data_IF_438955229303
#
_entry.id   IF_438955229303
#
_cell.length_a   1.000
_cell.length_b   1.000
_cell.length_c   1.000
_cell.angle_alpha   90.00
_cell.angle_beta   90.00
_cell.angle_gamma   90.00
#
_symmetry.space_group_name_H-M   'P 1'
#
loop_
_entity.id
_entity.type
_entity.pdbx_description
1 polymer ?
#
# COMPACT_ATOMS: atom_id res chain seq x y z
N UNK A 1 22.17 2.63 2.57
CA UNK A 1 22.27 3.93 2.02
C UNK A 1 22.68 4.04 0.46
N UNK A 2 23.14 4.01 -0.17
CA UNK A 2 23.40 4.10 -2.20
C UNK A 2 22.43 2.93 -2.58
N UNK A 3 21.97 2.27 -2.05
CA UNK A 3 20.46 1.45 -2.64
C UNK A 3 19.72 1.97 -2.42
N UNK A 4 18.69 2.52 -1.56
CA UNK A 4 17.92 3.41 -1.46
C UNK A 4 17.84 4.68 -2.92
N UNK A 5 19.11 5.58 -2.08
CA UNK A 5 19.02 6.63 -3.42
C UNK A 5 19.01 6.60 -4.67
N UNK A 6 19.34 5.37 -4.84
CA UNK A 6 19.14 4.89 -6.87
C UNK A 6 17.81 4.41 -6.97
N UNK A 7 17.25 3.98 -6.14
CA UNK A 7 15.55 3.19 -5.65
C UNK A 7 14.72 4.81 -6.05
N UNK A 8 15.01 5.84 -5.18
CA UNK A 8 14.23 6.75 -5.13
C UNK A 8 14.51 7.52 -6.27
N UNK A 9 15.83 7.95 -6.74
CA UNK A 9 16.07 8.57 -8.08
C UNK A 9 15.36 8.27 -9.09
N UNK A 10 15.01 6.69 -9.36
CA UNK A 10 14.65 5.95 -10.52
C UNK A 10 12.33 6.28 -10.41
N UNK A 11 12.34 6.02 -8.73
CA UNK A 11 10.80 6.41 -8.89
C UNK A 11 10.90 8.62 -8.76
N UNK A 12 11.57 9.03 -8.94
CA UNK A 12 11.29 10.74 -9.54
C UNK A 12 11.29 10.48 -10.71
N UNK A 13 12.04 9.67 -11.57
CA UNK A 13 11.82 9.88 -13.12
C UNK A 13 10.30 8.70 -13.39
N UNK A 14 10.05 8.33 -13.02
CA UNK A 14 8.54 7.68 -12.90
C UNK A 14 7.36 8.23 -12.40
N UNK A 15 7.41 9.34 -11.66
CA UNK A 15 6.92 10.12 -11.16
C UNK A 15 6.85 11.01 -11.79
N UNK A 16 7.32 11.92 -12.36
CA UNK A 16 7.23 12.73 -13.92
C UNK A 16 7.12 12.26 -15.07
N UNK A 17 7.30 11.17 -15.53
CA UNK A 17 6.91 10.37 -16.49
C UNK A 17 5.25 10.01 -16.04
N UNK A 18 4.82 9.79 -15.22
CA UNK A 18 3.58 9.51 -14.45
C UNK A 18 3.01 10.76 -14.80
N UNK A 19 3.24 11.98 -14.34
CA UNK A 19 2.82 13.49 -14.52
C UNK A 19 2.57 13.70 -15.77
N UNK A 20 3.43 13.45 -16.99
CA UNK A 20 2.92 13.44 -18.08
C UNK A 20 2.12 12.89 -18.71
N UNK A 21 2.08 11.97 -18.70
CA UNK A 21 1.08 10.61 -19.29
C UNK A 21 -0.07 10.84 -18.37
N UNK A 22 -0.42 11.41 -17.65
CA UNK A 22 -1.50 11.53 -17.14
C UNK A 22 -2.59 12.67 -16.84
N UNK A 23 -1.83 13.65 -17.79
CA UNK A 23 -2.52 15.01 -18.02
C UNK A 23 -3.70 14.90 -19.18
N UNK A 24 -4.82 15.03 -18.75
CA UNK A 24 -6.15 14.79 -19.53
C UNK A 24 -6.73 13.68 -19.31
N UNK A 25 -6.60 13.16 -18.34
CA UNK A 25 -6.73 11.71 -18.38
C UNK A 25 -7.12 10.74 -17.01
N UNK A 26 -8.33 11.84 -16.30
CA UNK A 26 -8.41 11.97 -15.14
C UNK A 26 -9.18 10.35 -14.78
N UNK A 27 -10.70 10.51 -15.52
CA UNK A 27 -11.06 9.88 -15.91
C UNK A 27 -10.56 8.15 -15.30
N UNK A 28 -9.55 7.72 -16.65
CA UNK A 28 -8.67 6.51 -16.87
C UNK A 28 -8.26 5.91 -15.52
N UNK A 29 -7.62 7.41 -14.99
CA UNK A 29 -7.20 7.52 -13.50
C UNK A 29 -7.73 6.93 -12.37
N UNK A 30 -8.98 7.40 -12.39
CA UNK A 30 -10.14 7.19 -11.35
C UNK A 30 -10.29 5.61 -11.56
N UNK A 31 -10.96 4.99 -13.17
CA UNK A 31 -10.96 3.76 -13.61
C UNK A 31 -9.86 2.68 -13.03
N UNK A 32 -8.47 3.31 -12.86
CA UNK A 32 -7.51 2.23 -12.42
C UNK A 32 -7.33 2.66 -10.96
N UNK A 33 -8.02 3.50 -9.98
CA UNK A 33 -7.79 3.84 -8.55
C UNK A 33 -8.82 2.84 -8.17
N UNK A 34 -10.42 2.73 -8.77
CA UNK A 34 -11.39 1.76 -8.35
C UNK A 34 -10.64 0.33 -8.65
N UNK A 35 -10.38 0.06 -9.67
CA UNK A 35 -9.60 -1.26 -10.10
C UNK A 35 -8.57 -1.85 -9.07
N UNK A 36 -8.26 -0.87 -8.12
CA UNK A 36 -7.01 -1.44 -7.19
C UNK A 36 -7.91 -2.08 -6.10
N UNK A 37 -9.05 -1.10 -5.48
CA UNK A 37 -9.40 -1.13 -3.68
C UNK A 37 -9.36 -2.93 -3.70
N UNK A 38 -10.21 -3.38 -4.34
CA UNK A 38 -10.26 -5.26 -3.90
C UNK A 38 -8.89 -5.41 -3.99
N UNK A 39 -8.17 -5.32 -4.57
CA UNK A 39 -6.67 -6.16 -4.42
C UNK A 39 -6.04 -5.68 -3.21
N UNK A 40 -6.07 -3.90 -3.52
CA UNK A 40 -5.13 -3.41 -1.70
C UNK A 40 -6.36 -3.75 -0.49
N UNK A 41 -7.23 -4.06 -0.85
CA UNK A 41 -8.31 -3.92 0.86
C UNK A 41 -8.13 -5.91 0.79
N UNK A 42 -7.97 -7.03 -0.17
CA UNK A 42 -7.49 -8.36 -0.08
C UNK A 42 -5.65 -8.22 0.61
N UNK A 43 -5.33 -7.30 0.31
CA UNK A 43 -3.52 -8.08 0.54
C UNK A 43 -3.49 -7.41 1.97
N UNK A 44 -4.14 -6.14 2.30
CA UNK A 44 -4.31 -5.83 3.62
C UNK A 44 -4.72 -6.47 4.97
N UNK A 45 -5.81 -6.85 4.13
CA UNK A 45 -6.32 -8.03 5.14
C UNK A 45 -5.76 -9.03 5.47
N UNK A 46 -5.05 -9.45 4.49
CA UNK A 46 -4.71 -10.85 4.05
C UNK A 46 -2.95 -10.62 5.27
N UNK A 47 -2.44 -9.74 4.77
CA UNK A 47 -1.53 -9.74 6.33
C UNK A 47 -1.72 -10.03 7.26
N UNK A 48 -3.12 -9.22 8.01
CA UNK A 48 -3.54 -9.18 8.87
C UNK A 48 -4.23 -10.81 9.79
N UNK A 49 -4.01 -11.75 8.75
CA UNK A 49 -5.13 -13.22 8.62
C UNK A 49 -6.30 -13.58 8.55
N UNK A 50 -6.19 -11.81 7.95
CA UNK A 50 -8.07 -12.61 7.06
C UNK A 50 -8.31 -13.82 6.13
N UNK A 51 -8.97 -14.64 6.39
CA UNK A 51 -9.33 -16.09 5.78
C UNK A 51 -9.94 -15.56 3.95
N UNK A 52 -10.34 -14.37 3.84
CA UNK A 52 -10.71 -13.94 2.84
C UNK A 52 -9.69 -14.32 1.60
N UNK A 53 -10.50 -15.13 0.41
CA UNK A 53 -9.68 -14.42 -1.09
C UNK A 53 -9.72 -13.65 -2.08
N UNK A 54 -9.00 -13.25 -2.80
CA UNK A 54 -9.31 -12.14 -3.08
C UNK A 54 -10.48 -11.81 -4.40
N UNK A 55 -10.79 -13.27 -4.89
CA UNK A 55 -12.26 -13.60 -5.57
C UNK A 55 -13.23 -12.97 -4.37
N UNK A 56 -13.54 -13.67 -3.14
CA UNK A 56 -14.65 -13.29 -2.11
C UNK A 56 -14.34 -11.82 -1.95
N UNK A 57 -13.08 -11.31 -1.57
CA UNK A 57 -13.09 -9.71 -1.44
C UNK A 57 -13.53 -8.66 -2.50
N UNK A 58 -13.72 -9.63 -3.93
CA UNK A 58 -14.42 -8.76 -4.73
C UNK A 58 -15.61 -8.89 -4.62
N UNK A 59 -15.93 -9.94 -4.72
CA UNK A 59 -17.65 -10.73 -4.48
C UNK A 59 -18.10 -9.69 -3.38
N UNK A 60 -17.54 -9.52 -2.16
CA UNK A 60 -18.22 -8.75 -1.12
C UNK A 60 -18.37 -7.10 -1.42
N UNK A 61 -17.27 -6.78 -2.67
CA UNK A 61 -17.34 -5.09 -2.67
C UNK A 61 -18.24 -4.66 -3.86
N UNK A 62 -18.23 -6.05 -4.32
CA UNK A 62 -19.48 -5.81 -6.17
C UNK A 62 -21.00 -6.39 -5.65
N UNK A 63 -21.14 -6.60 -4.12
CA UNK A 63 -22.16 -7.26 -3.65
C UNK A 63 -22.54 -8.13 -4.34
N UNK A 64 -21.77 -9.48 -4.80
CA UNK A 64 -22.30 -10.71 -5.43
C UNK A 64 -22.56 -11.33 -4.22
N UNK A 65 -23.52 -12.63 -4.54
CA UNK A 65 -23.15 -13.80 -3.42
C UNK A 65 -22.19 -14.80 -3.38
N UNK A 66 -22.10 -15.08 -2.70
CA UNK A 66 -20.69 -15.95 -1.92
C UNK A 66 -21.08 -17.71 -1.38
N UNK A 67 -20.09 -18.27 -2.18
CA UNK A 67 -20.40 -19.41 -2.62
C UNK A 67 -19.91 -20.26 -0.93
N UNK A 68 -19.38 -19.61 -0.12
CA UNK A 68 -19.45 -19.91 1.53
C UNK A 68 -20.11 -19.42 2.20
N UNK A 69 -20.62 -19.46 3.30
CA UNK A 69 -20.49 -19.02 4.51
C UNK A 69 -19.22 -18.14 4.93
N UNK A 70 -19.46 -16.53 4.69
CA UNK A 70 -18.92 -15.72 5.87
C UNK A 70 -19.33 -14.63 6.60
N UNK A 71 -18.54 -14.93 7.62
CA UNK A 71 -18.58 -13.99 8.81
C UNK A 71 -18.97 -12.34 8.90
N UNK A 72 -19.81 -12.32 9.40
CA UNK A 72 -20.11 -10.45 9.42
C UNK A 72 -18.92 -9.75 9.67
N UNK A 73 -18.10 -9.99 10.27
CA UNK A 73 -16.87 -9.36 10.55
C UNK A 73 -16.17 -9.21 9.35
N UNK A 74 -15.47 -10.58 8.76
CA UNK A 74 -14.91 -10.45 7.36
C UNK A 74 -15.81 -9.58 5.64
N UNK A 75 -16.75 -9.70 6.25
CA UNK A 75 -17.81 -8.56 5.37
C UNK A 75 -17.54 -7.47 5.52
N UNK A 76 -17.78 -6.89 6.89
CA UNK A 76 -17.51 -5.46 7.09
C UNK A 76 -16.07 -4.87 7.47
N UNK A 77 -14.89 -6.08 7.78
CA UNK A 77 -13.18 -5.68 7.38
C UNK A 77 -12.89 -5.45 5.37
N UNK A 78 -13.70 -6.47 4.81
CA UNK A 78 -13.53 -5.70 3.65
C UNK A 78 -14.26 -4.12 3.21
N UNK A 79 -15.28 -4.17 3.38
CA UNK A 79 -15.91 -3.18 3.56
C UNK A 79 -15.67 -1.90 3.47
N UNK A 80 -15.23 -1.78 5.45
CA UNK A 80 -14.90 -0.85 6.10
C UNK A 80 -13.32 -0.39 5.28
N UNK A 81 -12.42 -0.99 4.72
CA UNK A 81 -11.58 -1.05 4.25
C UNK A 81 -11.47 -0.03 3.07
N UNK A 82 -12.34 -0.43 2.46
CA UNK A 82 -12.45 -0.06 0.71
C UNK A 82 -13.38 1.09 1.12
N UNK A 83 -14.13 1.25 2.05
CA UNK A 83 -14.47 2.44 2.41
C UNK A 83 -13.20 3.65 2.75
N UNK A 84 -12.29 2.98 3.47
CA UNK A 84 -11.31 3.94 4.01
C UNK A 84 -10.38 4.48 2.70
N UNK A 85 -10.12 3.53 2.01
CA UNK A 85 -9.43 3.49 1.05
C UNK A 85 -9.55 3.97 0.01
N UNK A 86 -11.00 4.99 -0.69
CA UNK A 86 -11.85 5.51 -1.05
C UNK A 86 -11.96 7.20 -0.59
N UNK A 87 -11.88 6.99 0.53
CA UNK A 87 -11.95 8.31 1.60
C UNK A 87 -11.07 8.60 1.26
N UNK A 88 -9.52 8.05 1.30
CA UNK A 88 -8.03 9.11 1.82
C UNK A 88 -7.63 9.56 -0.02
N UNK A 89 -8.14 8.58 -0.78
CA UNK A 89 -7.81 9.04 -2.40
C UNK A 89 -8.54 10.53 -2.84
N UNK A 90 -9.47 10.52 -2.15
CA UNK A 90 -10.21 11.90 -2.18
C UNK A 90 -9.86 13.11 -1.84
N UNK A 91 -9.32 12.86 -0.08
CA UNK A 91 -9.49 13.53 1.09
C UNK A 91 -7.60 14.42 1.40
N UNK A 92 -7.02 13.05 1.07
CA UNK A 92 -5.77 13.22 1.71
C UNK A 92 -4.86 14.38 1.24
N UNK A 93 -4.98 15.24 -0.06
CA UNK A 93 -4.75 16.25 -0.58
C UNK A 93 -5.58 17.42 0.26
N UNK A 94 -6.38 17.53 0.72
CA UNK A 94 -7.47 18.83 1.61
C UNK A 94 -7.12 18.82 2.65
N UNK A 95 -6.48 17.61 3.72
CA UNK A 95 -6.32 18.07 4.89
C UNK A 95 -4.90 17.48 5.82
N UNK A 96 -4.25 17.70 6.30
CA UNK A 96 -2.99 17.23 6.73
C UNK A 96 -3.58 16.09 7.99
N UNK A 97 -2.07 15.36 7.90
CA UNK A 97 -2.14 14.05 9.24
C UNK A 97 -2.14 14.92 10.04
N UNK A 98 -3.43 14.52 10.69
CA UNK A 98 -2.93 14.55 12.64
C UNK A 98 -3.99 13.45 13.38
N UNK A 99 -4.36 13.94 14.35
CA UNK A 99 -4.83 12.94 15.68
C UNK A 99 -6.89 12.69 14.98
N UNK A 100 -7.29 13.65 14.53
CA UNK A 100 -8.27 13.57 14.46
C UNK A 100 -8.65 12.49 12.98
N UNK A 101 -7.57 13.13 12.30
CA UNK A 101 -7.85 12.18 11.01
C UNK A 101 -7.70 10.62 11.13
N UNK A 102 -6.71 10.42 11.77
CA UNK A 102 -5.95 9.01 12.62
C UNK A 102 -7.50 8.41 13.46
N UNK A 103 -8.00 9.35 13.77
CA UNK A 103 -8.73 8.58 14.59
C UNK A 103 -10.22 8.29 13.92
N UNK A 104 -10.46 9.37 12.99
CA UNK A 104 -11.98 8.83 12.13
C UNK A 104 -11.47 7.96 11.15
N UNK A 105 -10.07 8.01 10.78
CA UNK A 105 -9.97 6.42 10.03
C UNK A 105 -9.92 5.61 10.47
N UNK A 106 -9.77 5.49 11.86
CA UNK A 106 -9.65 3.81 12.42
C UNK A 106 -11.32 3.94 12.98
N UNK A 107 -12.06 4.87 13.39
CA UNK A 107 -13.38 4.98 13.30
C UNK A 107 -14.37 4.01 12.15
N UNK A 108 -13.80 4.72 10.50
CA UNK A 108 -14.21 3.93 9.95
C UNK A 108 -13.52 2.76 9.16
N UNK A 109 -13.17 1.95 9.50
CA UNK A 109 -12.12 0.67 9.72
C UNK A 109 -13.61 -0.14 10.63
N UNK A 110 -13.15 0.45 12.06
CA UNK A 110 -13.35 -0.58 12.98
C UNK A 110 -15.34 -0.07 13.05
N UNK A 111 -16.04 0.54 12.31
CA UNK A 111 -17.60 0.56 12.50
C UNK A 111 -17.99 -1.00 11.94
N UNK A 112 -18.95 -1.44 13.26
CA UNK A 112 -19.41 -2.41 13.16
C UNK A 112 -19.23 -4.04 13.25
N UNK A 113 -17.64 -3.82 13.45
CA UNK A 113 -16.74 -4.63 13.98
C UNK A 113 -16.71 -4.90 15.71
N UNK A 114 -16.15 -3.97 15.88
CA UNK A 114 -16.14 -3.59 18.03
C UNK A 114 -15.69 -1.94 17.63
N UNK A 115 -17.53 -1.15 17.57
CA UNK A 115 -17.35 -0.28 18.26
C UNK A 115 -16.91 0.17 19.21
N UNK A 116 -17.26 -0.09 20.16
CA UNK A 116 -16.37 -0.22 21.38
C UNK A 116 -14.98 0.47 21.47
N UNK A 117 -14.02 0.46 20.73
CA UNK A 117 -12.38 0.69 20.32
C UNK A 117 -12.42 1.56 19.06
N UNK A 118 -13.47 1.84 18.52
CA UNK A 118 -13.72 2.45 17.02
C UNK A 118 -13.46 3.55 17.05
N UNK A 119 -12.60 4.53 16.68
CA UNK A 119 -11.90 6.15 16.82
C UNK A 119 -11.40 6.28 17.80
N UNK A 120 -11.19 5.44 18.84
CA UNK A 120 -10.27 5.94 20.12
C UNK A 120 -8.99 5.24 20.37
N UNK A 121 -8.08 5.72 20.68
CA UNK A 121 -6.62 5.24 21.44
C UNK A 121 -6.80 4.26 22.69
N UNK A 122 -5.76 3.41 23.06
CA UNK A 122 -5.72 2.52 24.19
C UNK A 122 -6.04 3.53 25.36
N UNK A 123 -6.64 2.99 26.01
CA UNK A 123 -6.96 3.69 26.93
C UNK A 123 -6.21 2.80 28.88
N UNK A 124 -6.29 3.23 30.18
CA UNK A 124 -5.36 2.68 31.04
C UNK A 124 -6.10 1.37 31.24
N UNK A 125 -5.36 -0.15 31.36
CA UNK A 125 -5.62 -0.91 31.11
C UNK A 125 -5.66 -1.67 30.15
N UNK A 126 -5.83 -0.93 28.83
CA UNK A 126 -5.46 -2.02 27.87
C UNK A 126 -4.17 -1.89 27.08
N UNK A 127 -3.56 -2.71 27.24
CA UNK A 127 -2.63 -3.54 26.95
C UNK A 127 -2.08 -3.75 25.32
N UNK A 128 -1.53 -4.23 24.93
CA UNK A 128 -1.38 -5.13 23.06
C UNK A 128 -0.01 -5.84 23.32
N UNK A 129 0.33 -6.82 22.79
CA UNK A 129 1.26 -7.52 22.31
C UNK A 129 1.27 -7.79 20.77
N UNK A 130 2.58 -7.78 20.57
CA UNK A 130 2.75 -8.47 19.04
C UNK A 130 4.05 -9.10 18.96
N UNK A 131 3.56 -10.26 18.63
CA UNK A 131 4.16 -11.48 18.97
C UNK A 131 5.64 -11.26 20.31
N UNK A 132 6.45 -10.64 20.33
CA UNK A 132 7.58 -10.99 21.43
C UNK A 132 7.47 -8.92 21.82
N UNK A 133 7.26 -8.47 21.41
CA UNK A 133 6.93 -6.57 21.39
C UNK A 133 5.42 -6.57 22.40
N UNK A 134 5.56 -5.60 23.67
CA UNK A 134 4.99 -5.12 24.08
C UNK A 134 4.72 -3.83 23.82
N UNK A 135 3.52 -3.06 23.60
CA UNK A 135 3.47 -2.10 22.93
C UNK A 135 3.24 -1.09 23.95
N UNK A 136 3.97 -0.08 23.96
CA UNK A 136 4.04 1.19 25.26
C UNK A 136 2.67 1.28 25.87
N UNK A 137 3.07 2.09 27.27
CA UNK A 137 1.99 1.98 28.14
C UNK A 137 0.80 3.48 27.20
N UNK A 138 -0.57 2.92 27.33
CA UNK A 138 -1.54 4.14 27.25
C UNK A 138 -1.44 5.16 27.15
N UNK A 139 -0.72 5.62 28.35
CA UNK A 139 -0.27 7.40 28.65
C UNK A 139 0.68 7.92 27.63
N UNK A 140 1.64 6.75 27.26
CA UNK A 140 2.50 7.46 26.13
C UNK A 140 2.25 7.29 25.11
N UNK A 141 0.50 7.34 24.28
CA UNK A 141 0.51 7.05 23.25
C UNK A 141 0.94 8.76 22.11
N UNK A 142 -0.84 9.19 23.11
CA UNK A 142 -0.24 10.65 22.36
C UNK A 142 1.13 11.63 22.05
N UNK A 143 1.80 11.76 23.18
CA UNK A 143 2.93 11.97 23.32
C UNK A 143 3.97 11.38 22.35
N UNK A 144 4.08 10.14 22.10
CA UNK A 144 4.72 9.48 21.11
C UNK A 144 3.98 9.87 19.73
N UNK A 145 2.78 10.06 19.87
CA UNK A 145 2.71 9.63 18.19
C UNK A 145 2.63 11.20 17.87
N UNK A 146 2.83 11.78 18.57
CA UNK A 146 2.79 13.66 18.26
C UNK A 146 4.52 13.75 17.60
N UNK A 147 5.03 13.19 18.53
CA UNK A 147 7.13 13.07 17.73
C UNK A 147 6.85 12.30 16.63
N UNK A 148 6.19 11.27 16.71
CA UNK A 148 6.12 10.21 14.97
C UNK A 148 5.80 11.01 14.06
N UNK A 149 4.59 12.30 14.10
CA UNK A 149 3.75 13.34 12.81
C UNK A 149 5.01 14.10 12.96
N UNK A 150 5.72 15.19 13.92
CA UNK A 150 6.39 15.99 13.80
C UNK A 150 7.94 15.75 12.89
N UNK A 151 8.54 14.39 13.10
CA UNK A 151 9.36 14.07 13.25
C UNK A 151 9.58 13.82 11.46
N UNK A 152 7.92 13.36 11.24
CA UNK A 152 8.09 12.95 9.77
C UNK A 152 7.89 14.52 9.05
N UNK A 153 7.18 15.31 9.63
CA UNK A 153 7.31 16.64 9.06
C UNK A 153 8.64 17.51 9.01
N UNK A 154 9.24 17.32 10.12
CA UNK A 154 10.70 17.72 9.94
C UNK A 154 11.73 17.43 8.57
N UNK A 155 11.34 15.89 8.92
CA UNK A 155 12.44 15.46 7.33
C UNK A 155 11.52 15.40 5.90
N UNK A 156 11.06 16.29 5.93
CA UNK A 156 10.43 17.30 4.89
C UNK A 156 11.76 17.39 3.58
N UNK A 157 12.75 16.96 3.68
CA UNK A 157 14.39 17.21 3.21
C UNK A 157 14.52 15.94 2.53
N UNK A 158 14.32 15.01 3.13
CA UNK A 158 14.72 13.58 2.98
C UNK A 158 13.88 13.09 2.07
N UNK A 159 14.35 11.62 1.47
CA UNK A 159 13.47 11.43 0.54
C UNK A 159 12.38 10.37 1.00
N UNK A 160 11.02 10.12 -0.01
CA UNK A 160 9.45 10.02 0.57
C UNK A 160 9.80 8.55 1.06
N UNK A 161 10.58 7.39 1.00
CA UNK A 161 10.77 5.95 1.02
C UNK A 161 11.58 6.07 2.47
N UNK A 162 12.12 6.87 2.89
CA UNK A 162 12.56 6.69 4.02
C UNK A 162 11.80 7.30 5.18
N UNK A 163 11.14 8.39 4.71
CA UNK A 163 10.07 8.66 5.75
C UNK A 163 8.72 8.38 6.15
N UNK A 164 8.54 7.00 5.01
CA UNK A 164 7.10 6.50 5.32
C UNK A 164 7.90 5.19 5.59
N UNK A 165 8.50 4.43 5.71
CA UNK A 165 9.33 3.50 6.00
C UNK A 165 9.44 3.86 7.84
N UNK A 166 9.94 4.84 8.16
CA UNK A 166 10.76 5.30 9.46
C UNK A 166 8.95 5.27 10.45
N UNK A 167 8.00 6.22 9.89
CA UNK A 167 7.23 6.39 10.33
C UNK A 167 6.14 4.89 10.81
N UNK A 168 6.01 4.57 9.28
CA UNK A 168 4.96 3.26 9.54
C UNK A 168 5.34 2.70 10.49
N UNK A 169 7.34 1.75 10.66
CA UNK A 169 7.40 1.13 11.76
C UNK A 169 7.36 1.74 12.99
N UNK A 170 7.65 3.06 13.37
CA UNK A 170 7.23 3.74 14.71
C UNK A 170 6.24 3.74 15.07
N UNK A 171 4.98 3.78 13.81
CA UNK A 171 3.48 3.83 14.29
C UNK A 171 2.97 2.36 14.89
N UNK A 172 3.57 1.47 14.08
CA UNK A 172 3.89 -0.50 14.54
C UNK A 172 4.09 -0.84 15.37
N UNK A 173 5.27 0.06 16.39
CA UNK A 173 6.24 -0.03 17.23
C UNK A 173 5.20 0.19 18.63
N UNK A 174 4.39 1.86 18.58
CA UNK A 174 3.57 2.21 19.23
C UNK A 174 2.08 1.47 19.44
N UNK A 175 1.50 1.08 18.17
CA UNK A 175 0.53 0.27 18.56
C UNK A 175 -0.63 1.14 19.25
N UNK A 176 -1.07 2.64 18.75
CA UNK A 176 -2.15 3.42 19.47
C UNK A 176 -3.29 2.77 19.69
N UNK A 177 -3.80 1.64 19.02
CA UNK A 177 -5.31 0.90 18.92
C UNK A 177 -5.28 -0.79 19.67
N UNK A 178 -5.97 -1.27 20.07
CA UNK A 178 -6.60 -2.02 20.13
C UNK A 178 -6.46 -3.43 19.11
N UNK A 179 -7.30 -2.77 18.12
CA UNK A 179 -7.20 -3.78 16.91
C UNK A 179 -6.87 -2.59 16.08
N UNK A 180 -6.64 -2.90 14.68
CA UNK A 180 -6.44 -2.29 13.37
C UNK A 180 -5.33 -1.82 13.31
N UNK A 181 -4.36 -1.84 13.77
CA UNK A 181 -2.65 -1.06 13.70
C UNK A 181 -2.37 -1.24 12.14
N UNK A 182 -1.97 -2.07 12.17
CA UNK A 182 -1.73 -2.82 10.84
C UNK A 182 -2.08 -2.26 9.53
N UNK A 183 -3.52 -2.11 9.26
CA UNK A 183 -4.28 -1.71 8.66
C UNK A 183 -4.45 0.16 8.21
N UNK A 184 -4.52 0.73 9.90
CA UNK A 184 -4.28 1.84 9.79
C UNK A 184 -2.81 1.91 9.25
N UNK A 185 -2.09 1.93 9.40
CA UNK A 185 -0.37 2.08 9.47
C UNK A 185 0.21 2.29 8.07
N UNK A 186 -0.84 1.51 7.27
CA UNK A 186 -0.85 0.39 5.93
C UNK A 186 -1.55 1.99 5.35
N UNK A 187 -2.33 2.55 5.46
CA UNK A 187 -3.42 3.45 4.99
C UNK A 187 -3.06 4.71 5.34
N UNK A 188 -2.15 5.06 6.75
CA UNK A 188 -1.61 6.50 6.53
C UNK A 188 -0.22 6.19 5.70
N UNK A 189 0.16 5.16 5.57
CA UNK A 189 1.49 5.37 4.23
C UNK A 189 0.68 5.83 3.08
N UNK A 190 -0.70 5.44 2.65
CA UNK A 190 -1.07 5.76 1.08
C UNK A 190 -1.75 7.53 1.16
N UNK A 191 -2.31 7.66 2.59
CA UNK A 191 -2.13 9.28 2.88
C UNK A 191 -1.19 9.98 2.81
N UNK A 192 -0.21 9.83 3.02
CA UNK A 192 1.16 10.96 3.18
C UNK A 192 1.29 10.48 1.95
N UNK A 193 1.95 9.47 0.96
CA UNK A 193 2.12 9.30 -0.50
C UNK A 193 1.26 10.27 -1.47
N UNK A 194 -0.26 10.21 -1.33
CA UNK A 194 -1.08 10.66 -2.37
C UNK A 194 -1.01 12.46 -1.62
N UNK A 195 -1.09 12.94 -0.75
CA UNK A 195 -0.63 13.81 -0.10
C UNK A 195 0.52 14.83 -0.79
N UNK A 196 2.12 14.24 -0.83
CA UNK A 196 3.46 14.73 -1.36
C UNK A 196 3.29 14.27 -2.82
N UNK A 197 1.93 14.16 -3.54
CA UNK A 197 1.74 13.73 -4.88
C UNK A 197 2.42 12.33 -5.82
N UNK A 198 2.76 11.38 -4.44
CA UNK A 198 3.09 9.92 -5.02
C UNK A 198 1.95 9.30 -5.12
N UNK A 199 1.93 8.24 -6.19
CA UNK A 199 0.68 6.90 -6.38
C UNK A 199 0.56 6.19 -4.57
N UNK A 200 -0.58 5.79 -4.50
CA UNK A 200 -0.25 4.82 -3.51
C UNK A 200 -0.01 3.69 -3.70
N UNK A 201 0.24 2.54 -2.60
CA UNK A 201 1.03 1.47 -2.66
C UNK A 201 0.11 0.65 -1.98
N UNK A 202 0.42 -0.99 -2.69
CA UNK A 202 -0.16 -1.57 -2.21
C UNK A 202 0.86 -2.73 -1.78
N UNK A 203 1.16 -3.39 -0.24
CA UNK A 203 2.07 -3.69 0.14
C UNK A 203 1.44 -5.31 0.04
N UNK A 204 1.86 -6.15 -0.99
CA UNK A 204 1.39 -7.61 -0.87
C UNK A 204 1.64 -8.60 -0.01
N UNK A 205 0.83 -9.01 0.34
CA UNK A 205 0.75 -10.57 1.34
C UNK A 205 1.69 -11.62 0.45
N UNK A 206 2.46 -11.75 -0.26
CA UNK A 206 3.66 -12.58 -0.79
C UNK A 206 4.60 -12.38 -0.15
N UNK A 207 4.77 -10.78 0.16
CA UNK A 207 5.68 -10.37 1.18
C UNK A 207 5.61 -10.53 2.48
N UNK A 208 4.78 -10.66 3.13
CA UNK A 208 4.22 -10.95 4.38
C UNK A 208 5.53 -11.21 5.41
N UNK A 209 6.14 -12.77 5.41
CA UNK A 209 7.31 -12.65 6.16
C UNK A 209 8.21 -11.44 6.10
N UNK A 210 8.97 -10.70 4.75
CA UNK A 210 9.76 -10.02 4.86
C UNK A 210 9.48 -8.64 5.43
N UNK A 211 8.00 -8.46 5.61
CA UNK A 211 6.83 -7.29 6.49
C UNK A 211 7.37 -7.41 7.79
N UNK A 212 7.45 -8.76 8.86
CA UNK A 212 7.04 -8.78 9.98
C UNK A 212 8.62 -8.81 10.42
N UNK A 213 9.27 -9.07 9.51
CA UNK A 213 10.63 -9.09 9.58
C UNK A 213 11.59 -8.09 9.83
N UNK A 214 10.88 -6.74 8.66
CA UNK A 214 10.98 -5.33 9.65
C UNK A 214 10.96 -4.82 10.77
N UNK A 215 9.44 -5.37 11.05
CA UNK A 215 9.72 -4.36 12.05
C UNK A 215 10.94 -5.20 13.45
N UNK A 216 10.93 -6.57 13.19
CA UNK A 216 11.78 -7.13 14.07
C UNK A 216 13.44 -6.65 14.20
N UNK A 217 13.86 -6.22 12.52
CA UNK A 217 15.20 -5.44 12.74
C UNK A 217 14.70 -4.31 13.41
N UNK A 218 13.70 -3.39 12.94
CA UNK A 218 13.19 -1.83 13.79
C UNK A 218 13.56 -1.93 15.41
N UNK A 219 12.57 -2.99 15.84
CA UNK A 219 12.60 -3.29 17.14
C UNK A 219 13.77 -3.69 17.96
N UNK A 220 15.24 -4.68 17.50
CA UNK A 220 16.10 -4.79 17.63
C UNK A 220 17.35 -3.77 17.24
N UNK A 221 17.25 -2.99 16.91
CA UNK A 221 18.58 -2.25 15.99
C UNK A 221 17.78 -0.56 15.18
N UNK A 222 16.80 -0.50 15.75
CA UNK A 222 16.16 1.14 15.31
C UNK A 222 16.53 0.70 13.43
N UNK A 223 16.68 -0.13 13.07
CA UNK A 223 16.98 -0.27 11.06
C UNK A 223 15.45 -0.27 10.60
N UNK A 224 15.82 0.69 9.34
CA UNK A 224 14.71 0.78 8.46
C UNK A 224 14.71 0.53 7.07
N UNK A 225 15.52 -0.21 6.61
CA UNK A 225 16.10 -0.58 5.62
C UNK A 225 15.71 -1.69 4.63
N UNK A 226 15.06 -2.51 5.16
CA UNK A 226 14.00 -3.47 5.09
C UNK A 226 12.76 -3.08 4.56
N UNK A 227 12.01 -2.19 5.76
CA UNK A 227 11.10 -1.54 5.18
C UNK A 227 10.88 -0.41 4.12
N UNK A 228 12.27 0.24 4.13
CA UNK A 228 12.42 1.14 2.75
C UNK A 228 12.65 0.46 1.58
N UNK A 229 12.75 -0.96 1.07
CA UNK A 229 12.97 -1.83 0.47
C UNK A 229 12.15 -2.26 0.13
N UNK A 230 10.73 -2.73 0.99
CA UNK A 230 9.55 -3.25 0.36
C UNK A 230 8.85 -1.41 0.10
N UNK A 231 8.54 -0.56 0.63
CA UNK A 231 8.14 1.27 0.24
C UNK A 231 8.14 0.84 -1.52
N UNK A 232 9.88 1.37 -1.85
CA UNK A 232 10.64 1.34 -2.78
C UNK A 232 10.05 0.53 -3.94
N UNK A 233 9.88 -0.46 -4.02
CA UNK A 233 9.46 -1.39 -4.72
C UNK A 233 8.04 -1.68 -4.97
N UNK A 234 6.72 -1.22 -4.09
CA UNK A 234 6.12 -1.21 -3.82
C UNK A 234 5.29 0.56 -4.65
N UNK A 235 6.26 1.11 -4.31
CA UNK A 235 6.04 2.25 -5.50
C UNK A 235 6.44 2.53 -6.79
N UNK A 236 7.62 1.32 -7.33
CA UNK A 236 7.93 1.46 -8.30
C UNK A 236 6.56 0.52 -8.95
N UNK A 237 6.80 -0.57 -8.70
CA UNK A 237 5.24 -1.41 -9.29
C UNK A 237 4.29 -0.39 -9.68
N UNK A 238 3.95 0.26 -8.39
CA UNK A 238 2.34 1.10 -8.84
C UNK A 238 2.69 2.13 -10.04
N UNK A 239 3.91 2.57 -9.77
CA UNK A 239 4.26 3.49 -11.53
C UNK A 239 4.17 2.80 -12.80
N UNK A 240 4.89 1.24 -12.22
CA UNK A 240 5.17 0.80 -13.88
C UNK A 240 3.22 0.43 -13.74
N UNK A 241 2.52 -0.45 -13.48
CA UNK A 241 1.38 -0.56 -13.91
C UNK A 241 0.91 0.87 -13.89
N UNK A 242 0.71 1.62 -13.60
CA UNK A 242 0.13 2.89 -14.09
C UNK A 242 0.16 3.17 -15.52
N UNK A 243 1.23 3.65 -15.76
CA UNK A 243 1.96 3.86 -16.69
C UNK A 243 1.82 2.86 -17.94
N UNK A 244 1.65 1.73 -17.80
CA UNK A 244 1.47 0.70 -18.54
C UNK A 244 -0.17 0.60 -18.74
N UNK A 245 -0.65 0.96 -18.03
CA UNK A 245 -2.85 1.85 -18.60
C UNK A 245 -2.29 2.97 -19.48
N UNK A 246 -1.63 4.33 -18.94
CA UNK A 246 -1.85 5.31 -18.95
C UNK A 246 -1.03 5.82 -20.47
N UNK A 247 -0.37 4.64 -20.73
CA UNK A 247 0.58 5.36 -22.50
C UNK A 247 -0.32 4.11 -22.99
N UNK A 248 -1.55 3.38 -22.90
CA UNK A 248 -2.12 2.83 -23.92
C UNK A 248 -1.08 1.20 -23.86
N UNK A 249 -0.55 0.72 -23.30
CA UNK A 249 0.02 -0.15 -23.77
C UNK A 249 -0.63 -1.82 -23.80
N UNK A 250 -0.63 -2.83 -24.51
CA UNK A 250 -0.97 -3.86 -24.72
C UNK A 250 -0.38 -4.48 -23.18
N UNK A 251 -1.41 -4.56 -22.15
CA UNK A 251 -1.14 -5.89 -20.90
C UNK A 251 -1.49 -7.09 -21.46
N UNK A 252 0.07 -7.71 -21.04
CA UNK A 252 0.06 -9.50 -21.57
C UNK A 252 0.87 -9.93 -19.80
N UNK A 253 0.87 -11.27 -19.95
CA UNK A 253 0.99 -12.35 -18.84
C UNK A 253 2.67 -11.88 -19.13
N UNK A 254 3.36 -12.20 -18.11
CA UNK A 254 4.98 -12.07 -18.22
C UNK A 254 5.29 -13.14 -18.78
N UNK A 255 4.68 -14.85 -18.19
CA UNK A 255 4.79 -16.10 -19.00
C UNK A 255 4.27 -15.41 -20.44
N UNK A 256 3.43 -14.86 -21.08
CA UNK A 256 3.53 -15.15 -22.67
C UNK A 256 4.01 -14.51 -23.25
N UNK A 257 4.30 -13.34 -22.55
CA UNK A 257 5.72 -12.23 -22.89
C UNK A 257 6.98 -12.96 -22.72
N UNK A 258 7.06 -13.91 -22.14
CA UNK A 258 8.51 -14.66 -22.13
C UNK A 258 8.55 -15.60 -23.47
N UNK A 259 7.27 -16.56 -23.51
CA UNK A 259 7.21 -17.71 -24.70
C UNK A 259 7.35 -16.42 -25.71
N UNK A 260 6.60 -15.70 -26.01
CA UNK A 260 6.37 -14.79 -27.91
C UNK A 260 8.05 -14.21 -27.98
N UNK A 261 8.63 -13.97 -27.14
CA UNK A 261 9.93 -13.03 -27.19
C UNK A 261 11.03 -14.26 -26.80
N UNK A 262 11.24 -15.38 -26.76
CA UNK A 262 11.73 -16.77 -26.78
C UNK A 262 12.91 -16.23 -25.36
N UNK A 263 12.37 -15.40 -24.14
CA UNK A 263 13.29 -15.53 -23.19
C UNK A 263 13.16 -16.13 -21.99
N UNK A 264 13.82 -16.30 -20.78
CA UNK A 264 13.87 -17.29 -19.95
C UNK A 264 12.55 -17.01 -18.85
N UNK A 265 11.23 -17.42 -18.31
CA UNK A 265 10.42 -17.38 -17.57
C UNK A 265 10.91 -16.78 -16.57
N UNK A 266 12.02 -17.84 -15.94
CA UNK A 266 12.41 -17.20 -14.75
C UNK A 266 13.14 -16.58 -14.32
N UNK A 267 14.25 -16.48 -15.61
CA UNK A 267 14.61 -14.73 -15.26
C UNK A 267 14.13 -13.41 -15.56
N UNK A 268 12.67 -13.18 -16.12
CA UNK A 268 11.79 -12.66 -16.48
C UNK A 268 11.25 -12.01 -15.13
N UNK A 269 10.98 -13.17 -14.30
CA UNK A 269 10.42 -13.08 -13.25
C UNK A 269 11.29 -12.72 -12.03
N UNK A 270 12.65 -13.30 -12.05
CA UNK A 270 13.15 -12.50 -11.01
C UNK A 270 13.79 -10.84 -10.86
N UNK A 271 13.68 -10.35 -12.38
CA UNK A 271 14.11 -9.03 -13.05
C UNK A 271 12.59 -8.57 -12.50
N UNK A 272 11.41 -8.82 -12.67
CA UNK A 272 10.09 -8.45 -11.92
C UNK A 272 10.24 -8.51 -10.88
N UNK A 273 10.36 -9.31 -9.55
CA UNK A 273 10.79 -9.30 -8.59
C UNK A 273 11.50 -7.82 -7.87
N UNK A 274 12.83 -7.82 -8.54
CA UNK A 274 13.46 -7.17 -8.45
C UNK A 274 13.60 -5.45 -8.82
N UNK A 275 12.08 -5.57 -9.54
CA UNK A 275 11.77 -4.39 -10.47
C UNK A 275 12.98 -3.58 -11.04
N UNK A 276 13.50 -4.46 -12.17
CA UNK A 276 14.46 -3.90 -13.03
C UNK A 276 14.13 -3.82 -14.41
N UNK A 277 12.51 -4.21 -14.62
CA UNK A 277 12.16 -4.02 -15.58
C UNK A 277 10.99 -3.36 -15.67
N UNK A 278 10.04 -3.07 -16.06
CA UNK A 278 8.34 -2.16 -16.55
C UNK A 278 7.56 -2.96 -16.33
N UNK A 279 7.57 -4.49 -15.75
CA UNK A 279 6.85 -5.43 -14.84
C UNK A 279 5.83 -5.17 -13.94
N UNK A 280 4.63 -5.14 -13.77
CA UNK A 280 4.04 -5.13 -11.91
C UNK A 280 3.26 -6.34 -11.80
N UNK A 281 3.02 -6.53 -10.52
CA UNK A 281 2.53 -7.46 -9.72
C UNK A 281 1.15 -7.22 -9.84
N UNK A 282 -0.37 -7.67 -9.98
CA UNK A 282 -1.54 -7.29 -9.89
C UNK A 282 -2.52 -8.41 -9.95
N UNK A 283 -3.33 -8.57 -8.81
CA UNK A 283 -3.87 -9.77 -8.54
C UNK A 283 -3.45 -11.07 -8.49
N UNK A 284 -2.14 -11.25 -8.02
CA UNK A 284 -1.32 -12.20 -7.95
C UNK A 284 -0.90 -12.68 -8.89
N UNK A 285 -1.25 -11.89 -10.18
CA UNK A 285 0.41 -12.23 -10.86
C UNK A 285 0.96 -11.57 -11.72
N UNK A 286 1.96 -11.89 -12.46
CA UNK A 286 3.32 -10.66 -12.89
C UNK A 286 2.51 -10.65 -14.37
N UNK A 287 2.81 -8.75 -14.49
CA UNK A 287 2.31 -8.40 -15.85
C UNK A 287 3.17 -7.52 -16.47
N UNK A 288 3.30 -7.64 -17.97
CA UNK A 288 3.79 -6.81 -18.57
C UNK A 288 3.27 -5.88 -19.51
N UNK A 289 3.53 -4.06 -19.97
CA UNK A 289 2.67 -3.42 -21.21
C UNK A 289 3.73 -3.82 -22.40
N UNK A 290 3.07 -4.51 -23.53
CA UNK A 290 3.73 -4.22 -24.51
C UNK A 290 3.66 -2.34 -25.47
N UNK A 291 4.56 -2.31 -26.19
CA UNK A 291 4.65 -1.17 -26.70
C UNK A 291 3.35 -1.86 -28.02
N UNK A 292 2.19 -1.07 -28.19
CA UNK A 292 1.26 -1.54 -29.42
C UNK A 292 1.85 -1.10 -30.55
N UNK A 293 2.20 -2.87 -31.47
CA UNK A 293 2.96 -2.33 -32.99
C UNK A 293 1.98 -1.26 -34.02
N UNK A 294 0.80 -0.58 -33.33
CA UNK A 294 -0.04 -0.03 -34.39
C UNK A 294 0.59 1.50 -34.44
N UNK A 295 1.76 2.13 -34.16
CA UNK A 295 2.46 3.30 -34.23
C UNK A 295 3.26 3.51 -35.37
N UNK A 296 2.84 2.39 -36.25
CA UNK A 296 3.81 3.08 -37.51
C UNK A 296 2.77 2.74 -39.21
N UNK A 297 1.67 3.02 -38.85
CA UNK A 297 0.96 2.86 -40.47
C UNK A 297 0.20 4.34 -40.98
N UNK A 298 0.36 5.69 -40.72
CA UNK A 298 0.03 6.78 -40.98
C UNK A 298 1.13 7.69 -40.93
N UNK A 299 1.80 7.61 -41.93
CA UNK A 299 2.82 8.43 -42.73
C UNK A 299 3.43 7.45 -44.45
N UNK A 300 2.87 7.40 -45.43
CA UNK A 300 3.13 7.64 -46.54
C UNK A 300 2.31 8.70 -47.52
#
# INVERSE_FOLDING_TARGET
MAKTAAVFNKINLLRERYYKASTGKDALINLISEAEIADQVYNSNAIENSALSLEETEKILLQIDLDRYISEREIFEAKNLARVVTYIDKKAKEQELGFDVILSLHKMLMSNIRDEIAGRFRIEGEYVRVGSHIAPAPKEINGSLEKILSEYNATSHENIIKRIARLHLAFEYLHPFNDGNGRIGRVINNYLLIREGFVPINIKFINRKKYYDAFKEFSDMGATGTMEGIVGKALTNSYHKRLAYLEGKKIVLLSDYAKSNKISHSNLINKATRQTIEAFLEKGVWKIGEKSLNGHKEQK
#
